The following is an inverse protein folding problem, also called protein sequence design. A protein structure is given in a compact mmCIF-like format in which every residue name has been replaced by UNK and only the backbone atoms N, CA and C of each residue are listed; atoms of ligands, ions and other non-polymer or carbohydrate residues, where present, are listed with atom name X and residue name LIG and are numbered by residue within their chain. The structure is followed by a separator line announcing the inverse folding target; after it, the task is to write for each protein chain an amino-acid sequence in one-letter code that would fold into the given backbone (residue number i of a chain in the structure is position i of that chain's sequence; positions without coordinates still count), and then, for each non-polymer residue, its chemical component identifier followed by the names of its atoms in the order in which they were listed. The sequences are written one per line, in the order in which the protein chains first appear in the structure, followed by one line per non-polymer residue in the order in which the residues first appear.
data_IF_837743488371
#
_entry.id   IF_837743488371
#
_cell.length_a   1.000
_cell.length_b   1.000
_cell.length_c   1.000
_cell.angle_alpha   90.00
_cell.angle_beta   90.00
_cell.angle_gamma   90.00
#
_symmetry.space_group_name_H-M   'P 1'
#
loop_
_entity.id
_entity.type
_entity.pdbx_description
1 polymer ?
#
# COMPACT_ATOMS: atom_id res chain seq x y z
N UNK A 1 -1.14 9.85 15.95
CA UNK A 1 -1.61 11.75 15.74
C UNK A 1 -0.37 11.95 14.71
N UNK A 2 -1.30 12.31 13.74
CA UNK A 2 -0.27 13.18 12.46
C UNK A 2 -0.27 14.75 12.62
N UNK A 3 0.69 15.18 11.93
CA UNK A 3 1.05 16.91 11.98
C UNK A 3 -0.21 17.47 10.97
N UNK A 4 -0.29 18.38 11.27
CA UNK A 4 -1.34 19.42 9.72
C UNK A 4 -0.97 20.98 10.37
N UNK A 5 -0.64 21.38 9.40
CA UNK A 5 -0.75 22.81 8.81
C UNK A 5 -2.13 23.46 8.17
N UNK A 6 -2.74 24.55 9.12
CA UNK A 6 -4.09 25.09 8.19
C UNK A 6 -3.51 26.63 8.55
N UNK A 7 -3.92 27.21 7.20
CA UNK A 7 -3.77 28.86 6.58
C UNK A 7 -5.33 29.13 6.58
N UNK A 8 -5.28 30.21 8.01
CA UNK A 8 -6.48 30.53 8.21
C UNK A 8 -6.52 32.35 7.81
N UNK A 9 -7.57 32.92 7.23
CA UNK A 9 -7.77 34.09 7.36
C UNK A 9 -8.41 35.55 8.32
N UNK A 10 -8.23 36.48 7.86
CA UNK A 10 -8.83 36.98 9.27
C UNK A 10 -10.62 36.88 9.21
N UNK A 11 -10.82 36.66 8.07
CA UNK A 11 -12.51 36.67 7.64
C UNK A 11 -12.85 34.95 8.18
N UNK A 12 -11.88 34.25 8.92
CA UNK A 12 -12.33 32.81 9.34
C UNK A 12 -12.10 31.78 7.91
N UNK A 13 -11.85 32.23 6.81
CA UNK A 13 -12.19 31.10 5.66
C UNK A 13 -10.87 30.43 5.24
N UNK A 14 -10.48 29.42 5.54
CA UNK A 14 -9.63 28.47 4.73
C UNK A 14 -8.69 28.85 3.86
N UNK A 15 -7.62 29.10 3.69
CA UNK A 15 -6.79 28.87 2.32
C UNK A 15 -6.41 27.90 1.79
N UNK A 16 -5.37 26.61 2.65
CA UNK A 16 -4.32 26.31 2.49
C UNK A 16 -4.75 25.25 3.49
N UNK A 17 -4.81 24.03 3.47
CA UNK A 17 -3.93 23.23 4.71
C UNK A 17 -3.09 21.65 3.58
N UNK A 18 -2.20 21.77 4.88
CA UNK A 18 -1.25 20.86 4.59
C UNK A 18 -1.27 19.46 6.08
N UNK A 19 -1.54 18.46 5.52
CA UNK A 19 -1.75 17.55 6.86
C UNK A 19 -1.00 16.26 6.25
N UNK A 20 -0.67 15.74 7.35
CA UNK A 20 -0.12 14.14 7.10
C UNK A 20 -1.02 13.49 7.53
N UNK A 21 -2.34 13.85 7.50
CA UNK A 21 -3.51 12.67 8.22
C UNK A 21 -4.67 13.26 7.37
N UNK A 22 -5.79 12.97 8.23
CA UNK A 22 -7.08 13.52 8.30
C UNK A 22 -7.39 14.86 8.17
N UNK A 23 -7.59 15.12 6.94
CA UNK A 23 -7.67 17.14 6.15
C UNK A 23 -9.43 17.23 6.71
N UNK A 24 -10.47 16.91 6.88
CA UNK A 24 -11.69 17.38 7.43
C UNK A 24 -11.83 18.44 8.29
N UNK A 25 -11.67 19.68 7.97
CA UNK A 25 -11.84 20.71 9.04
C UNK A 25 -12.25 22.04 8.94
N UNK A 26 -13.07 22.47 9.58
CA UNK A 26 -13.95 23.21 9.79
C UNK A 26 -13.55 24.65 10.60
N UNK A 27 -13.88 25.82 10.12
CA UNK A 27 -13.94 27.01 11.03
C UNK A 27 -14.93 27.89 10.65
N UNK A 28 -15.32 28.11 12.06
CA UNK A 28 -15.99 28.69 12.69
C UNK A 28 -15.67 30.49 12.98
N UNK A 29 -16.49 31.28 12.50
CA UNK A 29 -15.79 32.84 12.89
C UNK A 29 -17.03 33.45 13.57
N UNK A 30 -17.26 33.29 15.29
CA UNK A 30 -18.62 33.32 15.84
C UNK A 30 -18.67 34.95 16.13
N UNK A 31 -17.33 35.90 16.14
CA UNK A 31 -17.19 37.30 16.51
C UNK A 31 -15.85 37.98 16.36
N UNK A 32 -15.49 38.69 16.20
CA UNK A 32 -14.54 39.88 16.37
C UNK A 32 -13.41 38.43 17.00
N UNK A 33 -12.24 38.18 16.39
CA UNK A 33 -11.16 37.78 16.73
C UNK A 33 -11.05 36.39 17.46
N UNK A 34 -12.87 36.04 17.07
CA UNK A 34 -12.40 34.76 17.24
C UNK A 34 -12.97 33.23 16.46
N UNK A 35 -11.86 32.83 16.14
CA UNK A 35 -11.88 31.69 15.03
C UNK A 35 -12.31 29.88 16.02
N UNK A 36 -13.02 29.03 16.11
CA UNK A 36 -13.08 28.07 16.33
C UNK A 36 -12.88 26.75 15.31
N UNK A 37 -11.76 26.21 15.70
CA UNK A 37 -11.24 24.99 14.32
C UNK A 37 -11.83 24.03 14.86
N UNK A 38 -12.91 23.31 13.98
CA UNK A 38 -13.28 21.58 13.62
C UNK A 38 -12.24 20.92 13.06
N UNK A 39 -12.71 19.76 13.56
CA UNK A 39 -11.08 18.41 13.09
C UNK A 39 -9.98 18.13 13.13
N UNK A 40 -9.59 18.92 14.35
CA UNK A 40 -8.33 19.11 15.14
C UNK A 40 -8.34 17.95 16.44
N UNK A 41 -7.27 17.97 16.76
CA UNK A 41 -6.73 17.09 18.14
C UNK A 41 -6.36 17.73 19.28
N UNK A 42 -6.50 19.46 18.56
CA UNK A 42 -5.44 20.48 19.25
C UNK A 42 -4.72 20.80 18.76
N UNK A 43 -3.41 21.58 19.32
CA UNK A 43 -2.40 22.14 19.27
C UNK A 43 -1.02 20.83 18.89
N UNK A 44 -0.04 21.25 17.85
CA UNK A 44 0.87 20.25 17.72
C UNK A 44 1.99 20.43 18.39
N UNK A 45 2.28 19.55 19.38
CA UNK A 45 3.42 19.87 20.37
C UNK A 45 4.70 19.49 19.25
N UNK A 46 6.24 20.10 20.38
CA UNK A 46 6.94 20.01 19.53
C UNK A 46 7.57 18.86 19.25
N UNK A 47 8.27 17.89 18.87
CA UNK A 47 9.15 19.01 17.58
C UNK A 47 8.06 19.05 16.54
N UNK A 48 6.90 18.58 16.30
CA UNK A 48 6.51 18.50 15.08
C UNK A 48 5.24 19.21 15.10
N UNK A 49 5.00 20.40 15.87
CA UNK A 49 4.32 21.79 15.55
C UNK A 49 4.96 22.83 16.76
N UNK A 50 5.00 24.03 16.60
CA UNK A 50 5.83 24.90 16.85
C UNK A 50 4.84 26.07 16.90
N UNK A 51 2.88 25.93 17.61
CA UNK A 51 2.21 26.74 18.00
C UNK A 51 1.51 27.12 16.25
N UNK A 52 1.79 28.36 16.51
CA UNK A 52 1.12 29.04 15.56
C UNK A 52 2.06 29.97 14.38
N UNK A 53 1.66 30.37 13.41
CA UNK A 53 2.27 31.86 12.59
C UNK A 53 1.71 32.73 12.23
N UNK A 54 1.88 34.09 12.11
CA UNK A 54 1.23 35.08 12.21
C UNK A 54 1.83 35.38 10.47
N UNK A 55 1.01 36.21 9.57
CA UNK A 55 1.28 37.03 9.06
C UNK A 55 2.30 38.50 9.58
N UNK A 56 3.08 38.69 9.02
CA UNK A 56 4.25 40.26 9.50
C UNK A 56 2.83 41.71 9.39
N UNK A 57 2.10 41.66 8.16
CA UNK A 57 0.66 42.27 8.35
C UNK A 57 -0.23 42.16 9.77
N UNK A 58 0.22 41.32 10.39
CA UNK A 58 -0.96 40.83 11.55
C UNK A 58 0.07 40.89 12.75
N UNK A 59 1.92 41.64 12.84
CA UNK A 59 2.73 41.21 14.16
C UNK A 59 2.85 41.88 14.99
N UNK A 60 1.69 42.75 15.29
CA UNK A 60 0.83 43.64 16.37
C UNK A 60 -0.31 42.72 17.33
N UNK A 61 -0.69 41.81 16.69
CA UNK A 61 -2.00 40.99 17.02
C UNK A 61 -1.12 39.76 18.22
N UNK A 62 -1.96 39.82 19.00
CA UNK A 62 -2.26 38.73 19.77
C UNK A 62 -2.88 37.29 19.87
N UNK A 63 -2.30 36.45 20.33
CA UNK A 63 -3.01 35.68 19.72
C UNK A 63 -2.86 33.95 20.94
N UNK A 64 -4.10 33.78 21.75
CA UNK A 64 -4.13 32.94 22.43
C UNK A 64 -5.16 31.66 21.74
N UNK A 65 -4.55 30.50 22.32
CA UNK A 65 -4.98 29.44 21.74
C UNK A 65 -5.30 28.42 22.96
N UNK A 66 -6.94 27.83 22.73
CA UNK A 66 -7.41 26.67 23.74
C UNK A 66 -8.39 25.57 23.34
N UNK A 67 -7.91 24.46 23.26
CA UNK A 67 -8.28 23.03 23.02
C UNK A 67 -9.61 22.40 24.26
N UNK A 68 -10.73 22.66 23.75
CA UNK A 68 -11.92 22.15 24.48
C UNK A 68 -13.04 21.65 24.00
N UNK A 69 -13.50 20.29 24.47
CA UNK A 69 -14.27 19.21 23.65
C UNK A 69 -14.38 19.01 22.20
N UNK A 70 -13.09 19.12 21.56
CA UNK A 70 -12.96 18.82 19.96
C UNK A 70 -12.82 19.76 19.12
N UNK A 71 -12.46 20.81 19.93
CA UNK A 71 -12.88 22.35 19.03
C UNK A 71 -11.96 23.83 19.75
N UNK A 72 -10.33 23.45 18.64
CA UNK A 72 -9.19 24.54 19.02
C UNK A 72 -10.08 26.12 18.67
N UNK A 73 -10.07 26.47 19.62
CA UNK A 73 -10.41 28.08 19.97
C UNK A 73 -9.17 29.07 19.93
N UNK A 74 -9.36 29.83 18.81
CA UNK A 74 -8.23 30.92 18.59
C UNK A 74 -8.97 31.99 18.77
N UNK A 75 -8.10 32.72 19.88
CA UNK A 75 -8.02 34.16 20.26
C UNK A 75 -7.69 35.42 19.83
N UNK A 76 -7.65 36.50 18.87
CA UNK A 76 -6.83 37.25 18.62
C UNK A 76 -7.31 38.74 18.90
N UNK A 77 -6.38 39.26 19.89
CA UNK A 77 -6.54 40.77 19.92
C UNK A 77 -5.24 41.79 19.43
N UNK A 78 -5.69 43.03 19.13
CA UNK A 78 -4.65 43.95 18.78
C UNK A 78 -4.96 45.25 19.74
N UNK A 79 -3.72 45.72 20.32
CA UNK A 79 -3.61 46.53 21.30
C UNK A 79 -4.92 46.47 22.96
N UNK A 80 -5.18 44.92 23.25
CA UNK A 80 -6.09 44.68 23.97
C UNK A 80 -7.49 44.58 23.65
N UNK A 81 -7.92 44.92 22.48
CA UNK A 81 -9.39 44.65 22.11
C UNK A 81 -9.53 43.60 20.99
N UNK A 82 -10.21 42.86 20.77
CA UNK A 82 -10.69 41.64 19.88
C UNK A 82 -10.93 42.48 18.24
N UNK A 83 -9.76 41.63 17.83
CA UNK A 83 -9.71 42.06 16.51
C UNK A 83 -9.08 40.84 15.46
N UNK A 84 -10.08 41.45 14.15
CA UNK A 84 -9.59 40.16 13.09
C UNK A 84 -8.23 40.16 12.79
N UNK A 85 -7.64 39.12 12.10
CA UNK A 85 -6.10 39.42 11.46
C UNK A 85 -6.50 40.11 9.99
N UNK A 86 -5.46 40.80 9.78
CA UNK A 86 -5.72 41.37 8.07
C UNK A 86 -5.13 40.59 7.33
N UNK A 87 -4.87 39.26 7.48
CA UNK A 87 -4.08 38.55 6.32
C UNK A 87 -4.41 37.09 6.81
N UNK A 88 -3.21 36.66 7.64
CA UNK A 88 -3.75 35.02 7.89
C UNK A 88 -2.91 34.68 8.83
N UNK A 89 -3.30 33.68 9.66
CA UNK A 89 -2.65 32.55 10.49
C UNK A 89 -2.38 31.21 10.12
N UNK A 90 -1.10 30.85 10.18
CA UNK A 90 -0.91 29.20 10.19
C UNK A 90 -0.82 28.37 11.41
N UNK A 91 -1.65 27.86 11.75
CA UNK A 91 -1.78 26.52 12.77
C UNK A 91 -1.01 25.56 13.04
N UNK A 92 -0.05 25.12 13.30
CA UNK A 92 -0.11 23.54 13.68
C UNK A 92 -0.34 22.69 14.50
N UNK A 93 -1.53 22.10 14.05
CA UNK A 93 -2.69 21.37 14.56
C UNK A 93 -2.31 19.45 14.87
N UNK A 94 -2.76 19.16 15.74
CA UNK A 94 -2.54 17.69 15.65
C UNK A 94 -4.09 17.17 14.67
N UNK A 95 -3.41 15.72 14.14
CA UNK A 95 -4.72 14.78 13.31
C UNK A 95 -5.06 13.74 13.92
N UNK A 96 -5.95 13.16 13.34
CA UNK A 96 -6.15 11.66 13.44
C UNK A 96 -5.51 11.48 12.36
N UNK A 97 -4.58 9.91 12.46
CA UNK A 97 -3.86 9.67 11.46
C UNK A 97 -4.48 9.21 10.15
N UNK A 98 -4.88 9.18 9.08
CA UNK A 98 -4.97 8.47 7.92
C UNK A 98 -4.88 6.80 8.52
N UNK A 99 -5.76 6.31 8.20
CA UNK A 99 -6.18 4.32 8.47
C UNK A 99 -5.34 4.58 7.22
N UNK A 100 -4.56 3.58 7.26
CA UNK A 100 -3.46 2.63 6.25
C UNK A 100 -4.12 1.81 5.09
N UNK A 101 -3.74 2.25 3.97
CA UNK A 101 -4.57 1.50 2.84
C UNK A 101 -4.68 -0.07 3.22
N UNK A 102 -5.92 -0.65 3.14
CA UNK A 102 -6.06 -2.52 3.25
C UNK A 102 -4.89 -2.60 2.23
N UNK A 103 -3.97 -3.67 2.40
CA UNK A 103 -3.34 -4.40 1.21
C UNK A 103 -3.93 -5.03 0.79
N UNK A 104 -4.12 -5.34 -0.49
CA UNK A 104 -5.13 -6.66 -0.71
C UNK A 104 -4.65 -7.97 -0.33
N UNK A 105 -5.59 -8.56 0.10
CA UNK A 105 -5.07 -10.12 0.92
C UNK A 105 -4.75 -10.75 -0.50
N UNK A 106 -3.87 -11.40 -0.44
CA UNK A 106 -3.06 -12.37 -1.68
C UNK A 106 -4.22 -13.09 -0.66
N UNK A 107 -5.43 -13.94 -1.86
CA UNK A 107 -6.27 -14.97 -1.89
C UNK A 107 -5.21 -15.84 -2.27
N UNK A 108 -5.13 -17.20 -1.26
CA UNK A 108 -5.15 -18.44 -2.29
C UNK A 108 -5.79 -19.40 -3.27
N UNK A 109 -4.90 -19.21 -4.67
CA UNK A 109 -5.68 -19.58 -5.35
C UNK A 109 -7.25 -20.60 -4.97
N UNK A 110 -8.13 -20.94 -5.81
CA UNK A 110 -9.66 -21.46 -5.44
C UNK A 110 -8.63 -22.80 -6.33
N UNK A 111 -8.92 -24.06 -5.49
CA UNK A 111 -8.21 -25.44 -5.54
C UNK A 111 -8.85 -25.70 -7.52
N UNK A 112 -9.90 -25.10 -8.06
CA UNK A 112 -10.14 -25.32 -9.55
C UNK A 112 -9.45 -24.71 -10.08
N UNK A 113 -8.09 -23.32 -9.68
CA UNK A 113 -7.15 -22.67 -10.36
C UNK A 113 -6.11 -23.46 -10.39
N UNK A 114 -5.44 -23.69 -9.15
CA UNK A 114 -4.73 -25.26 -8.63
C UNK A 114 -4.70 -26.16 -9.90
N UNK A 115 -5.57 -27.23 -9.86
CA UNK A 115 -5.65 -27.93 -10.94
C UNK A 115 -5.69 -27.68 -12.22
N UNK A 116 -5.96 -26.05 -12.56
CA UNK A 116 -5.33 -25.37 -14.62
C UNK A 116 -3.84 -25.45 -13.83
N UNK A 117 -3.67 -24.89 -13.23
CA UNK A 117 -1.83 -24.39 -12.80
C UNK A 117 -1.17 -25.65 -12.76
N UNK A 118 -1.40 -26.53 -12.33
CA UNK A 118 -0.62 -28.01 -11.37
C UNK A 118 -0.89 -28.64 -13.63
N UNK A 119 -2.45 -28.43 -14.30
CA UNK A 119 -2.07 -29.45 -15.54
C UNK A 119 -1.36 -28.80 -16.58
N UNK A 120 -1.22 -26.98 -16.41
CA UNK A 120 -0.03 -26.54 -16.96
C UNK A 120 1.10 -26.98 -16.98
N UNK A 121 1.55 -26.81 -16.20
CA UNK A 121 2.70 -27.28 -15.79
C UNK A 121 3.20 -28.73 -16.24
N UNK A 122 2.58 -29.57 -15.87
CA UNK A 122 2.47 -30.88 -16.48
C UNK A 122 2.88 -30.74 -18.13
N UNK A 123 1.91 -30.39 -18.67
CA UNK A 123 1.89 -29.73 -20.43
C UNK A 123 3.41 -28.98 -20.32
N UNK A 124 3.46 -28.12 -20.10
CA UNK A 124 4.85 -27.44 -20.41
C UNK A 124 5.73 -28.41 -20.33
N UNK A 125 6.12 -29.21 -18.63
CA UNK A 125 7.13 -30.71 -18.67
C UNK A 125 7.36 -31.19 -19.80
N UNK A 126 5.74 -31.66 -20.12
CA UNK A 126 5.97 -33.05 -21.16
C UNK A 126 6.11 -32.21 -22.77
N UNK A 127 6.13 -31.29 -22.98
CA UNK A 127 6.66 -30.38 -24.62
C UNK A 127 8.52 -30.87 -24.32
N UNK A 128 9.13 -30.18 -23.29
CA UNK A 128 10.28 -30.28 -23.14
C UNK A 128 10.61 -31.97 -23.16
N UNK A 129 9.96 -32.84 -22.61
CA UNK A 129 10.05 -34.32 -22.71
C UNK A 129 10.17 -34.79 -24.06
N UNK A 130 9.24 -34.31 -25.04
CA UNK A 130 8.92 -34.85 -26.19
C UNK A 130 10.16 -34.70 -27.55
N UNK A 131 10.65 -32.63 -26.70
CA UNK A 131 11.70 -32.02 -27.77
C UNK A 131 13.06 -32.92 -27.46
N UNK A 132 13.21 -33.81 -26.08
CA UNK A 132 14.26 -34.58 -26.17
C UNK A 132 14.23 -35.68 -26.62
N UNK A 133 12.86 -36.77 -26.40
CA UNK A 133 12.63 -38.13 -26.76
C UNK A 133 13.12 -38.02 -28.41
N UNK A 134 12.45 -36.77 -28.77
CA UNK A 134 12.53 -37.05 -30.75
C UNK A 134 13.75 -37.46 -31.39
N UNK A 135 15.02 -36.62 -31.23
CA UNK A 135 16.11 -36.93 -31.63
C UNK A 135 16.82 -38.31 -30.88
N UNK A 136 16.46 -38.27 -29.60
CA UNK A 136 17.32 -39.96 -29.23
C UNK A 136 16.51 -41.01 -30.08
N UNK A 137 15.27 -41.04 -30.20
CA UNK A 137 14.35 -41.67 -30.98
C UNK A 137 14.61 -42.30 -32.36
N UNK A 138 14.67 -40.68 -33.11
CA UNK A 138 15.16 -40.75 -34.43
C UNK A 138 16.86 -42.07 -34.44
N UNK A 139 17.74 -41.73 -33.45
CA UNK A 139 18.97 -42.37 -33.55
C UNK A 139 18.75 -43.86 -33.14
N UNK A 140 17.82 -43.99 -32.35
CA UNK A 140 17.59 -45.31 -31.97
C UNK A 140 16.71 -46.07 -33.59
N UNK A 141 15.85 -45.43 -33.72
CA UNK A 141 15.48 -46.22 -34.75
C UNK A 141 16.20 -46.33 -36.09
N UNK A 142 17.05 -45.17 -36.38
CA UNK A 142 18.55 -45.50 -37.42
C UNK A 142 19.54 -46.64 -36.81
N UNK A 143 19.16 -47.21 -36.00
CA UNK A 143 20.20 -48.12 -35.36
C UNK A 143 21.76 -47.14 -35.06
N UNK A 144 21.72 -45.69 -34.80
CA UNK A 144 22.49 -44.74 -34.51
C UNK A 144 23.02 -44.47 -33.34
N UNK A 145 22.12 -45.02 -32.45
CA UNK A 145 21.71 -44.95 -30.94
C UNK A 145 22.75 -45.45 -30.14
N UNK A 146 24.15 -44.78 -29.17
CA UNK A 146 24.89 -45.06 -28.37
C UNK A 146 24.19 -45.52 -27.60
N UNK A 147 25.14 -46.72 -26.53
CA UNK A 147 24.65 -46.72 -25.09
C UNK A 147 24.13 -45.93 -24.00
N UNK A 148 24.30 -44.46 -24.34
CA UNK A 148 24.60 -43.65 -23.53
C UNK A 148 23.27 -42.65 -23.85
N UNK A 149 22.89 -42.55 -25.43
CA UNK A 149 21.53 -42.32 -25.50
C UNK A 149 20.55 -42.87 -25.21
N UNK A 150 20.60 -44.07 -26.00
CA UNK A 150 19.60 -45.58 -25.37
C UNK A 150 19.18 -45.57 -23.82
N UNK A 151 20.24 -44.97 -23.27
CA UNK A 151 19.62 -45.02 -21.70
C UNK A 151 19.10 -44.07 -21.04
N UNK A 152 19.87 -42.76 -22.00
CA UNK A 152 19.19 -41.56 -21.62
C UNK A 152 17.25 -41.77 -21.87
N UNK A 153 17.37 -42.60 -23.37
CA UNK A 153 16.07 -42.06 -24.44
C UNK A 153 14.95 -42.74 -23.14
N UNK A 154 15.43 -44.43 -22.39
CA UNK A 154 14.83 -44.74 -21.46
C UNK A 154 14.55 -44.02 -20.76
N UNK A 155 15.40 -43.39 -19.76
CA UNK A 155 14.96 -42.45 -18.65
C UNK A 155 13.83 -41.19 -18.87
N UNK A 156 14.20 -40.67 -20.36
CA UNK A 156 13.32 -39.50 -20.68
C UNK A 156 11.80 -40.30 -21.16
N UNK A 157 11.76 -41.48 -21.14
CA UNK A 157 10.55 -42.09 -21.19
C UNK A 157 9.57 -42.16 -20.11
N UNK A 158 10.37 -42.77 -18.83
CA UNK A 158 9.98 -43.06 -18.08
C UNK A 158 9.83 -41.95 -17.17
N UNK A 159 10.21 -40.73 -17.15
CA UNK A 159 10.29 -39.50 -16.79
C UNK A 159 8.81 -38.91 -16.94
N UNK A 160 8.89 -39.13 -18.82
CA UNK A 160 7.32 -39.04 -19.11
C UNK A 160 6.22 -39.96 -18.18
N UNK A 161 6.38 -40.60 -18.27
CA UNK A 161 5.35 -41.71 -17.42
C UNK A 161 4.59 -41.39 -16.50
N UNK A 162 6.13 -40.88 -16.12
CA UNK A 162 5.96 -40.27 -14.14
C UNK A 162 4.98 -39.33 -14.38
N UNK A 163 5.50 -38.14 -15.45
CA UNK A 163 4.61 -37.00 -15.36
C UNK A 163 2.89 -36.60 -15.54
N UNK A 164 2.64 -38.09 -16.72
CA UNK A 164 1.72 -38.26 -16.95
C UNK A 164 0.89 -39.00 -15.61
N UNK A 165 1.47 -39.58 -14.74
CA UNK A 165 0.65 -39.56 -13.71
C UNK A 165 1.11 -38.87 -12.21
N UNK A 166 0.95 -38.05 -12.58
CA UNK A 166 1.10 -36.78 -11.40
C UNK A 166 -0.32 -36.86 -10.95
N UNK A 167 -1.66 -36.41 -11.65
CA UNK A 167 -2.93 -36.04 -11.48
C UNK A 167 -3.02 -37.51 -9.93
N UNK A 168 -2.74 -38.57 -10.51
CA UNK A 168 -3.24 -40.25 -10.03
C UNK A 168 -2.69 -39.68 -7.81
N UNK A 169 -1.19 -38.48 -8.14
CA UNK A 169 -1.01 -38.44 -6.84
C UNK A 169 -1.52 -38.18 -5.11
N UNK A 170 -1.37 -38.89 -4.14
CA UNK A 170 -2.50 -38.07 -2.99
C UNK A 170 -2.23 -36.47 -2.94
N UNK A 171 -2.87 -35.42 -2.74
CA UNK A 171 -2.47 -34.15 -2.86
C UNK A 171 -2.67 -33.15 -3.59
N UNK A 172 -2.45 -34.13 -4.66
CA UNK A 172 -2.86 -33.07 -6.38
C UNK A 172 -4.36 -32.61 -5.90
N UNK A 173 -4.09 -31.20 -6.48
CA UNK A 173 -3.31 -30.09 -7.05
C UNK A 173 -2.25 -29.50 -6.01
N UNK A 174 -2.78 -29.74 -5.01
CA UNK A 174 -2.32 -28.77 -3.61
C UNK A 174 -0.76 -29.16 -3.22
N UNK A 175 -0.68 -30.45 -2.96
CA UNK A 175 1.22 -30.69 -3.17
C UNK A 175 0.91 -31.92 -4.10
N UNK A 176 2.26 -31.61 -4.60
CA UNK A 176 2.87 -32.54 -5.93
C UNK A 176 4.17 -32.87 -6.11
N UNK A 177 4.57 -33.41 -5.79
CA UNK A 177 6.00 -34.28 -6.11
C UNK A 177 6.22 -34.23 -7.70
N UNK A 178 7.24 -33.36 -8.07
CA UNK A 178 7.20 -33.84 -9.18
C UNK A 178 8.37 -34.01 -9.48
N UNK A 179 8.57 -35.04 -10.36
CA UNK A 179 9.49 -35.86 -10.77
C UNK A 179 10.89 -34.65 -11.28
N UNK A 180 12.49 -35.44 -11.23
CA UNK A 180 13.44 -34.62 -11.36
C UNK A 180 13.76 -35.29 -13.10
N UNK A 181 13.94 -33.87 -13.84
CA UNK A 181 14.43 -34.42 -15.07
C UNK A 181 15.89 -35.00 -15.02
N UNK A 182 15.72 -35.90 -16.22
CA UNK A 182 17.40 -36.50 -16.13
C UNK A 182 18.18 -36.13 -16.96
N UNK A 183 19.37 -35.96 -16.67
CA UNK A 183 20.73 -35.30 -17.03
C UNK A 183 21.28 -35.26 -18.55
#
# INVERSE_FOLDING_TARGET
MARAAINILGDGSIIDITSLGKNDFGVDHPGLGQYLIHGTLGMCPPPEGWGYVINQMDADASVATSYEGGVLMVSVAKEGEPADLLHSITLHVSVEDLPLPELPTIQEPEPADLEALAHAEIAQRRAVVDSAIAPLQDAADLQMATEQEAALLKDWKLYRVTLNRLPDQPGFPNEIDWPMPPA
#
